data_IF_008372289721
#
_entry.id   IF_008372289721
#
_cell.length_a   1.000
_cell.length_b   1.000
_cell.length_c   1.000
_cell.angle_alpha   90.00
_cell.angle_beta   90.00
_cell.angle_gamma   90.00
#
_symmetry.space_group_name_H-M   'P 1'
#
loop_
_entity.id
_entity.type
_entity.pdbx_description
1 polymer ?
#
# COMPACT_ATOMS: atom_id res chain seq x y z
N UNK A 1 -37.43 14.96 27.94
CA UNK A 1 -36.54 14.27 29.73
C UNK A 1 -35.52 13.30 29.03
N UNK A 2 -34.62 13.79 29.38
CA UNK A 2 -32.95 13.45 28.97
C UNK A 2 -33.15 11.83 29.61
N UNK A 3 -32.53 10.69 28.80
CA UNK A 3 -32.06 9.19 29.36
C UNK A 3 -30.69 9.01 28.83
N UNK A 4 -29.83 9.32 29.13
CA UNK A 4 -28.41 8.80 28.59
C UNK A 4 -28.08 7.75 28.86
N UNK A 5 -27.88 7.29 27.83
CA UNK A 5 -27.04 5.90 27.43
C UNK A 5 -25.36 6.19 27.31
N UNK A 6 -24.57 6.25 28.08
CA UNK A 6 -23.00 5.85 28.31
C UNK A 6 -22.75 4.31 28.33
N UNK A 7 -22.35 4.33 27.26
CA UNK A 7 -21.76 2.70 26.80
C UNK A 7 -20.44 3.16 26.06
N UNK A 8 -19.25 2.80 26.67
CA UNK A 8 -18.06 3.13 26.36
C UNK A 8 -17.65 1.65 25.24
N UNK A 9 -18.08 1.48 23.84
CA UNK A 9 -17.21 0.68 23.35
C UNK A 9 -16.20 1.70 22.45
N UNK A 10 -14.90 1.01 22.73
CA UNK A 10 -13.53 1.35 22.08
C UNK A 10 -13.96 0.98 20.28
N UNK A 11 -14.91 2.05 19.67
CA UNK A 11 -15.13 1.85 18.44
C UNK A 11 -14.67 2.33 17.48
N UNK A 12 -12.87 1.46 17.67
CA UNK A 12 -11.71 1.65 16.48
C UNK A 12 -12.07 2.54 15.69
N UNK A 13 -11.05 3.60 15.87
CA UNK A 13 -10.87 4.67 14.82
C UNK A 13 -10.36 4.10 13.24
N UNK A 14 -11.59 3.21 13.01
CA UNK A 14 -11.32 3.02 11.21
C UNK A 14 -10.99 4.37 10.64
N UNK A 15 -9.71 4.36 10.44
CA UNK A 15 -9.69 5.85 9.75
C UNK A 15 -10.51 5.91 8.18
N UNK A 16 -11.00 7.24 8.06
CA UNK A 16 -12.22 6.93 7.59
C UNK A 16 -11.09 6.21 6.07
N UNK A 17 -12.52 5.32 5.53
CA UNK A 17 -11.87 3.56 4.32
C UNK A 17 -12.00 5.33 3.11
N UNK A 18 -9.98 5.41 3.11
CA UNK A 18 -9.88 6.24 1.75
C UNK A 18 -10.22 5.44 0.88
N UNK A 19 -10.94 6.27 -0.17
CA UNK A 19 -11.48 5.29 -1.18
C UNK A 19 -10.41 4.70 -2.11
N UNK A 20 -10.26 3.37 -2.06
CA UNK A 20 -9.79 2.45 -2.85
C UNK A 20 -8.33 2.91 -3.23
N UNK A 21 -6.83 3.40 -3.25
CA UNK A 21 -6.31 4.30 -4.22
C UNK A 21 -6.20 3.39 -5.57
N UNK A 22 -6.49 4.31 -6.64
CA UNK A 22 -6.17 3.40 -7.59
C UNK A 22 -4.59 3.13 -7.97
N UNK A 23 -4.07 2.14 -8.95
CA UNK A 23 -3.20 1.85 -9.10
C UNK A 23 -2.29 3.01 -9.35
N UNK A 24 -2.90 3.52 -10.17
CA UNK A 24 -2.04 4.56 -10.70
C UNK A 24 -1.33 5.62 -9.24
N UNK A 25 -2.05 5.70 -8.32
CA UNK A 25 -1.34 6.56 -7.50
C UNK A 25 -0.82 6.33 -6.43
N UNK A 26 -0.73 4.66 -6.32
CA UNK A 26 0.61 4.14 -5.66
C UNK A 26 1.64 3.75 -6.18
N UNK A 27 1.44 3.41 -8.03
CA UNK A 27 2.79 3.61 -8.59
C UNK A 27 3.70 5.03 -8.72
N UNK A 28 2.84 6.05 -8.56
CA UNK A 28 3.17 7.64 -8.43
C UNK A 28 4.12 7.42 -7.12
N UNK A 29 3.72 6.81 -5.87
CA UNK A 29 4.12 6.85 -4.73
C UNK A 29 5.48 6.11 -4.71
N UNK A 30 4.69 5.00 -5.51
CA UNK A 30 6.71 4.09 -5.33
C UNK A 30 7.56 4.77 -6.35
N UNK A 31 7.21 5.37 -7.66
CA UNK A 31 8.21 6.43 -8.31
C UNK A 31 8.94 7.27 -7.57
N UNK A 32 7.81 8.24 -6.63
CA UNK A 32 8.12 9.11 -6.22
C UNK A 32 9.34 8.66 -4.95
N UNK A 33 9.10 7.45 -4.00
CA UNK A 33 10.01 6.80 -3.33
C UNK A 33 11.73 6.55 -3.81
N UNK A 34 11.00 6.11 -5.39
CA UNK A 34 12.29 5.61 -6.50
C UNK A 34 13.31 6.65 -6.69
N UNK A 35 12.43 7.85 -6.43
CA UNK A 35 12.90 9.05 -7.04
C UNK A 35 13.62 10.21 -5.49
N UNK A 36 13.67 9.68 -4.64
CA UNK A 36 13.73 10.03 -3.57
C UNK A 36 14.92 10.18 -2.60
N UNK A 37 15.70 9.09 -3.38
CA UNK A 37 17.43 8.87 -2.91
C UNK A 37 17.41 8.44 -1.53
N UNK A 38 16.50 7.44 -1.21
CA UNK A 38 16.65 7.48 0.31
C UNK A 38 17.47 6.09 0.66
N UNK A 39 17.88 6.11 1.99
CA UNK A 39 18.81 4.66 1.89
C UNK A 39 18.16 3.62 1.86
N UNK A 40 18.40 2.00 1.39
CA UNK A 40 17.32 0.99 1.05
C UNK A 40 16.88 0.38 2.34
N UNK A 41 17.29 0.60 3.03
CA UNK A 41 16.83 0.47 4.44
C UNK A 41 15.50 1.09 4.86
N UNK A 42 14.61 2.36 4.94
CA UNK A 42 13.89 2.91 4.51
C UNK A 42 13.05 2.73 3.38
N UNK A 43 13.64 3.04 2.43
CA UNK A 43 12.96 2.12 1.14
C UNK A 43 12.22 1.04 1.44
N UNK A 44 13.02 -0.12 1.91
CA UNK A 44 12.77 -1.42 2.20
C UNK A 44 10.81 -1.08 2.73
N UNK A 45 11.36 -0.56 4.34
CA UNK A 45 9.86 -0.47 4.98
C UNK A 45 8.91 -0.08 4.17
N UNK A 46 9.39 1.01 3.40
CA UNK A 46 8.00 1.90 2.78
C UNK A 46 7.45 1.26 1.34
N UNK A 47 8.33 0.58 0.89
CA UNK A 47 7.82 -0.09 -0.52
C UNK A 47 7.37 -1.94 -0.06
N UNK A 48 7.43 -2.23 1.27
CA UNK A 48 6.89 -3.11 2.24
C UNK A 48 5.14 -2.72 2.52
N UNK A 49 5.69 -1.38 2.80
CA UNK A 49 4.00 -1.02 3.01
C UNK A 49 3.09 -0.87 1.73
N UNK A 50 3.84 -0.01 0.68
CA UNK A 50 2.98 0.34 -0.56
C UNK A 50 2.69 -1.25 -1.60
N UNK A 51 3.91 -2.24 -1.64
CA UNK A 51 3.04 -3.73 -1.77
C UNK A 51 1.92 -4.01 -0.73
N UNK A 52 2.15 -4.43 0.73
CA UNK A 52 1.40 -4.64 1.43
C UNK A 52 -0.07 -4.21 0.92
N UNK A 53 -0.57 -2.64 0.73
CA UNK A 53 -1.36 -2.00 0.00
C UNK A 53 -2.13 -2.47 -1.00
N UNK A 54 -0.98 -2.48 -1.77
CA UNK A 54 -1.05 -2.93 -3.61
C UNK A 54 -1.90 -4.46 -3.52
N UNK A 55 -1.59 -5.01 -2.30
CA UNK A 55 -2.09 -6.61 -2.26
C UNK A 55 -2.88 -6.91 -1.79
N UNK A 56 -3.56 -5.82 -0.82
CA UNK A 56 -4.63 -6.06 0.16
C UNK A 56 -5.75 -4.90 -1.11
N UNK A 57 -5.67 -4.06 -1.94
CA UNK A 57 -6.46 -4.27 -3.10
C UNK A 57 -6.90 -5.17 -3.97
N UNK A 58 -5.71 -6.18 -4.81
CA UNK A 58 -5.53 -7.06 -5.27
C UNK A 58 -6.20 -8.11 -4.96
N UNK A 59 -6.43 -8.35 -3.64
CA UNK A 59 -6.98 -8.99 -2.93
C UNK A 59 -8.53 -9.08 -2.66
N UNK A 60 -8.64 -7.87 -2.62
CA UNK A 60 -10.04 -7.05 -2.64
C UNK A 60 -10.89 -7.07 -3.45
N UNK A 61 -10.36 -7.33 -4.82
CA UNK A 61 -10.53 -7.14 -6.44
C UNK A 61 -10.34 -8.80 -7.11
N UNK A 62 -9.28 -9.82 -6.53
CA UNK A 62 -9.52 -11.01 -6.91
C UNK A 62 -10.55 -11.59 -7.45
N UNK A 63 -11.88 -11.09 -7.33
CA UNK A 63 -12.79 -11.93 -7.96
C UNK A 63 -13.40 -11.08 -9.46
N UNK A 64 -12.71 -10.06 -9.42
CA UNK A 64 -13.09 -9.28 -10.46
C UNK A 64 -11.97 -8.64 -11.62
N UNK A 65 -12.15 -8.33 -12.71
CA UNK A 65 -11.11 -7.91 -13.65
C UNK A 65 -10.42 -6.91 -13.03
N UNK A 66 -10.64 -6.00 -11.95
CA UNK A 66 -10.48 -5.27 -11.47
C UNK A 66 -9.01 -5.08 -10.65
N UNK A 67 -8.67 -6.72 -10.54
CA UNK A 67 -8.08 -6.98 -9.77
C UNK A 67 -6.43 -7.17 -10.45
N UNK A 68 -6.43 -7.38 -11.43
CA UNK A 68 -5.26 -7.29 -12.71
C UNK A 68 -4.64 -6.13 -13.14
N UNK A 69 -5.08 -5.16 -12.91
CA UNK A 69 -3.91 -4.07 -12.57
C UNK A 69 -2.82 -3.58 -11.67
N UNK A 70 -3.79 -4.22 -10.13
CA UNK A 70 -2.90 -4.21 -8.89
C UNK A 70 -1.96 -4.95 -8.89
N UNK A 71 -2.25 -6.78 -9.59
CA UNK A 71 -1.44 -7.20 -9.44
C UNK A 71 0.10 -7.07 -10.53
N UNK A 72 -0.32 -6.41 -11.72
CA UNK A 72 0.61 -5.73 -12.87
C UNK A 72 1.74 -4.80 -11.90
N UNK A 73 0.81 -4.06 -11.38
CA UNK A 73 2.03 -3.10 -10.16
C UNK A 73 2.58 -3.36 -9.70
N UNK A 74 2.67 -4.65 -8.67
CA UNK A 74 3.30 -5.57 -7.98
C UNK A 74 4.49 -6.29 -8.45
N UNK A 75 4.09 -6.85 -9.91
CA UNK A 75 5.51 -7.51 -10.02
C UNK A 75 5.98 -6.29 -10.63
N UNK A 76 5.44 -5.35 -11.35
CA UNK A 76 6.57 -3.57 -11.77
C UNK A 76 7.25 -2.96 -10.67
N UNK A 77 6.87 -3.42 -9.67
CA UNK A 77 7.56 -2.56 -8.25
C UNK A 77 8.44 -3.59 -7.75
N UNK A 78 8.16 -4.66 -8.03
CA UNK A 78 9.34 -5.30 -7.41
C UNK A 78 10.60 -5.79 -8.16
N UNK A 79 10.18 -5.55 -9.62
CA UNK A 79 11.00 -5.83 -10.04
C UNK A 79 12.22 -4.41 -10.53
N UNK A 80 11.45 -3.08 -10.17
CA UNK A 80 12.39 -2.02 -10.66
C UNK A 80 12.96 -1.58 -9.04
N UNK A 81 12.13 -1.85 -7.81
CA UNK A 81 12.79 -1.96 -6.86
C UNK A 81 14.18 -3.07 -6.77
N UNK A 82 14.29 -3.95 -6.86
CA UNK A 82 15.26 -5.21 -7.25
C UNK A 82 15.91 -4.73 -8.44
N UNK A 83 15.91 -3.82 -8.93
CA UNK A 83 16.93 -3.20 -9.97
C UNK A 83 17.86 -2.24 -9.26
N UNK A 84 16.98 -1.15 -8.64
CA UNK A 84 17.56 -0.03 -8.14
C UNK A 84 17.70 -0.41 -6.21
N UNK A 85 17.84 -1.63 -6.00
CA UNK A 85 18.36 -1.49 -4.75
C UNK A 85 19.05 -2.97 -4.87
N UNK A 86 20.06 -3.41 -5.62
CA UNK A 86 20.98 -4.48 -5.52
C UNK A 86 21.02 -5.03 -4.35
N UNK A 87 20.35 -6.07 -3.72
CA UNK A 87 20.65 -6.76 -2.44
C UNK A 87 22.47 -7.05 -2.32
N UNK A 88 23.04 -5.67 -2.02
CA UNK A 88 24.45 -6.27 -1.95
C UNK A 88 24.78 -7.75 -1.58
N UNK A 89 25.17 -8.79 -1.87
CA UNK A 89 25.01 -9.96 -1.89
C UNK A 89 27.07 -9.99 -0.91
N UNK A 90 26.73 -8.88 0.06
CA UNK A 90 28.05 -8.87 1.04
C UNK A 90 28.41 -10.10 2.12
#
# INVERSE_FOLDING_TARGET
MIVSYDQSGDMQTNPPARAPRSAEAIEKDFLDLMMSGIPADIACDKFERLCDETNALAASWMMTDQGHPYIALLKRMHSAFAEHYPRDAG
#
